data_IF_770824560175
#
_entry.id   IF_770824560175
#
_cell.length_a   1.000
_cell.length_b   1.000
_cell.length_c   1.000
_cell.angle_alpha   90.00
_cell.angle_beta   90.00
_cell.angle_gamma   90.00
#
_symmetry.space_group_name_H-M   'P 1'
#
loop_
_entity.id
_entity.type
_entity.pdbx_description
1 polymer ?
#
# COMPACT_ATOMS: atom_id res chain seq x y z
N UNK A 1 -9.40 50.22 18.18
CA UNK A 1 -9.11 50.61 20.24
C UNK A 1 -8.08 49.36 20.47
N UNK A 2 -7.03 49.49 20.96
CA UNK A 2 -5.34 49.14 21.11
C UNK A 2 -5.40 49.00 22.37
N UNK A 3 -5.19 47.98 23.22
CA UNK A 3 -4.92 48.25 24.77
C UNK A 3 -3.75 47.08 25.07
N UNK A 4 -2.81 48.21 25.11
CA UNK A 4 -1.26 46.99 25.52
C UNK A 4 -1.55 47.15 27.09
N UNK A 5 -1.38 46.22 27.56
CA UNK A 5 -1.69 46.17 29.17
C UNK A 5 0.22 45.67 29.92
N UNK A 6 0.77 46.68 29.92
CA UNK A 6 2.46 46.15 30.91
C UNK A 6 2.20 45.86 32.44
N UNK A 7 2.49 44.82 32.56
CA UNK A 7 3.20 44.40 34.01
C UNK A 7 4.76 43.87 34.12
N UNK A 8 5.06 44.91 34.95
CA UNK A 8 6.10 45.27 35.62
C UNK A 8 5.97 44.82 36.83
N UNK A 9 6.18 44.03 37.81
CA UNK A 9 6.09 43.71 39.37
C UNK A 9 7.52 43.13 39.64
N UNK A 10 8.16 43.55 40.27
CA UNK A 10 9.56 43.01 41.52
C UNK A 10 9.44 42.43 42.15
N UNK A 11 9.77 41.73 42.33
CA UNK A 11 9.82 40.88 43.69
C UNK A 11 10.15 41.88 44.90
N UNK A 12 9.85 41.55 46.08
CA UNK A 12 10.25 42.05 47.40
C UNK A 12 11.36 41.11 47.76
N UNK A 13 12.19 42.43 48.63
CA UNK A 13 13.03 41.22 49.44
C UNK A 13 12.78 41.15 50.66
N UNK A 14 12.77 39.96 51.38
CA UNK A 14 12.82 39.49 52.73
C UNK A 14 14.33 40.02 53.54
N UNK A 15 14.27 40.30 54.17
CA UNK A 15 15.40 39.87 55.33
C UNK A 15 14.98 39.55 56.81
N UNK A 16 15.07 38.35 56.92
CA UNK A 16 15.27 38.18 58.38
C UNK A 16 16.00 36.79 58.80
N UNK A 17 17.20 37.68 59.69
CA UNK A 17 18.26 36.59 60.30
C UNK A 17 17.72 36.02 61.53
N UNK A 18 17.37 35.34 61.44
CA UNK A 18 16.99 34.73 63.20
C UNK A 18 18.09 33.94 63.66
N UNK A 19 18.88 34.16 64.23
CA UNK A 19 19.16 33.45 65.21
C UNK A 19 18.86 32.58 66.43
N UNK A 20 18.97 31.46 66.26
CA UNK A 20 18.33 30.38 67.21
C UNK A 20 19.32 29.28 67.48
N UNK A 21 19.23 29.15 68.66
CA UNK A 21 19.69 28.63 69.60
C UNK A 21 20.74 26.99 69.53
N UNK A 22 22.22 26.47 69.47
CA UNK A 22 22.14 25.09 68.80
C UNK A 22 21.34 23.70 70.00
N UNK A 23 20.40 23.45 69.67
CA UNK A 23 19.69 22.54 70.13
C UNK A 23 20.68 21.13 69.54
N UNK A 24 21.23 20.48 70.43
CA UNK A 24 21.81 18.83 70.35
C UNK A 24 20.61 18.33 69.78
N UNK A 25 21.22 17.46 68.53
CA UNK A 25 19.81 16.59 67.96
C UNK A 25 20.18 15.56 68.57
N UNK A 26 19.23 14.61 69.20
CA UNK A 26 19.44 13.56 69.79
C UNK A 26 19.79 12.59 68.54
N UNK A 27 20.41 11.92 69.09
CA UNK A 27 20.80 10.38 68.20
C UNK A 27 20.12 9.62 67.80
N UNK A 28 20.62 10.03 66.31
CA UNK A 28 19.60 9.85 65.21
C UNK A 28 19.87 8.05 65.26
N UNK A 29 18.34 7.43 65.03
CA UNK A 29 19.07 5.58 65.25
C UNK A 29 19.92 5.59 63.86
N UNK A 30 20.33 4.26 63.69
CA UNK A 30 21.60 3.89 62.97
C UNK A 30 20.94 4.26 61.38
N UNK A 31 20.69 5.38 60.35
CA UNK A 31 20.20 5.25 59.06
C UNK A 31 20.35 3.82 58.23
N UNK A 32 19.20 2.61 58.58
CA UNK A 32 20.26 1.73 57.63
C UNK A 32 19.86 2.49 56.03
N UNK A 33 21.29 2.10 55.09
CA UNK A 33 21.26 2.15 53.62
C UNK A 33 20.65 2.39 53.21
N UNK A 34 19.86 2.89 52.24
CA UNK A 34 18.88 3.09 51.27
C UNK A 34 18.70 1.76 50.60
N UNK A 35 18.01 0.81 50.75
CA UNK A 35 17.60 -0.20 50.14
C UNK A 35 18.25 0.20 48.53
N UNK A 36 19.18 0.39 48.09
CA UNK A 36 19.22 0.30 46.56
C UNK A 36 18.23 -0.24 45.92
N UNK A 37 17.32 0.43 45.34
CA UNK A 37 16.28 -0.38 44.18
C UNK A 37 16.91 -0.49 43.03
N UNK A 38 17.22 -1.88 42.83
CA UNK A 38 17.86 -2.22 41.78
C UNK A 38 17.40 -1.70 40.41
N UNK A 39 17.96 -0.81 40.06
CA UNK A 39 17.60 0.30 38.76
C UNK A 39 17.23 -0.95 37.47
N UNK A 40 16.28 -1.09 37.25
CA UNK A 40 16.08 -1.93 36.66
C UNK A 40 16.85 -1.23 35.00
N UNK A 41 17.07 -2.11 34.57
CA UNK A 41 18.28 -1.84 33.32
C UNK A 41 16.92 -1.48 33.05
N UNK A 42 17.41 -0.16 31.79
CA UNK A 42 16.11 0.20 31.43
C UNK A 42 15.89 -0.32 29.50
N UNK A 43 14.25 -0.77 29.90
CA UNK A 43 13.78 -1.56 28.73
C UNK A 43 14.46 -1.06 27.36
N UNK A 44 15.63 -1.99 26.84
CA UNK A 44 15.98 -1.70 25.56
C UNK A 44 14.25 -1.39 24.86
N UNK A 45 14.59 -0.05 24.65
CA UNK A 45 13.54 0.46 22.93
C UNK A 45 13.39 -0.25 22.09
N UNK A 46 12.71 -0.35 21.49
CA UNK A 46 11.80 -0.90 20.83
C UNK A 46 12.56 -0.74 18.94
N UNK A 47 13.61 0.52 19.12
CA UNK A 47 14.49 1.09 18.26
C UNK A 47 15.90 0.75 18.51
N UNK A 48 16.69 0.47 19.71
CA UNK A 48 17.42 -0.28 19.98
C UNK A 48 17.14 -1.87 19.38
N UNK A 49 16.64 -2.44 19.45
CA UNK A 49 16.50 -3.83 19.25
C UNK A 49 16.63 -4.02 17.64
N UNK A 50 15.26 -3.14 17.06
CA UNK A 50 15.86 -3.01 15.73
C UNK A 50 17.21 -2.36 15.32
N UNK A 51 17.75 -1.71 15.68
CA UNK A 51 19.53 -1.44 15.15
C UNK A 51 20.14 -2.66 15.32
N UNK A 52 19.82 -3.44 16.13
CA UNK A 52 20.95 -4.81 16.59
C UNK A 52 20.58 -6.15 15.35
N UNK A 53 19.84 -5.70 14.99
CA UNK A 53 19.49 -6.52 13.52
C UNK A 53 20.18 -6.24 12.00
N UNK A 54 21.38 -5.97 11.70
CA UNK A 54 22.32 -6.08 10.89
C UNK A 54 21.18 -6.87 10.09
N UNK A 55 21.07 -8.34 10.24
CA UNK A 55 20.53 -9.29 9.67
C UNK A 55 18.75 -9.19 9.23
N UNK A 56 18.33 -7.88 9.66
CA UNK A 56 16.87 -7.81 9.03
C UNK A 56 16.51 -7.41 7.87
N UNK A 57 17.87 -6.77 7.32
CA UNK A 57 17.20 -6.77 5.82
C UNK A 57 17.35 -8.47 4.77
N UNK A 58 18.09 -9.55 5.64
CA UNK A 58 18.28 -10.76 5.26
C UNK A 58 17.38 -11.02 5.24
N UNK A 59 16.70 -11.05 6.45
CA UNK A 59 15.43 -11.88 6.79
C UNK A 59 14.40 -11.60 5.96
N UNK A 60 14.08 -10.25 5.93
CA UNK A 60 13.21 -9.80 5.51
C UNK A 60 12.89 -10.28 4.47
N UNK A 61 14.30 -10.12 3.17
CA UNK A 61 14.31 -10.61 1.91
C UNK A 61 14.00 -12.38 1.69
N UNK A 62 14.30 -12.90 2.45
CA UNK A 62 14.05 -14.47 2.58
C UNK A 62 12.46 -14.48 2.56
N UNK A 63 11.68 -13.81 3.66
CA UNK A 63 10.46 -13.65 4.17
C UNK A 63 9.42 -13.14 2.79
N UNK A 64 10.24 -12.07 1.92
CA UNK A 64 9.62 -11.68 0.56
C UNK A 64 9.55 -12.94 -0.43
N UNK A 65 10.73 -13.23 -0.65
CA UNK A 65 10.82 -14.54 -1.47
C UNK A 65 9.98 -15.67 -1.38
N UNK A 66 10.21 -16.59 0.15
CA UNK A 66 9.27 -17.76 0.53
C UNK A 66 7.39 -16.74 0.35
N UNK A 67 7.20 -15.81 0.85
CA UNK A 67 5.19 -15.05 0.16
C UNK A 67 5.30 -15.20 -0.79
N UNK A 68 6.47 -14.84 -2.12
CA UNK A 68 6.04 -14.70 -3.47
C UNK A 68 5.96 -16.29 -4.15
N UNK A 69 6.97 -16.94 -3.48
CA UNK A 69 7.25 -18.16 -4.10
C UNK A 69 5.66 -19.38 -3.39
N UNK A 70 5.36 -19.03 -2.27
CA UNK A 70 3.75 -19.62 -1.42
C UNK A 70 2.43 -19.27 -2.27
N UNK A 71 2.33 -17.82 -2.99
CA UNK A 71 1.52 -17.26 -3.51
C UNK A 71 1.31 -17.62 -4.94
N UNK A 72 2.87 -17.17 -5.35
CA UNK A 72 2.63 -18.46 -7.03
C UNK A 72 2.22 -19.87 -6.92
N UNK A 73 3.32 -20.63 -6.12
CA UNK A 73 2.50 -22.05 -5.61
C UNK A 73 1.24 -22.17 -5.50
N UNK A 74 0.51 -21.72 -4.67
CA UNK A 74 -0.57 -21.37 -4.52
C UNK A 74 -1.68 -21.38 -6.17
N UNK A 75 -1.59 -20.09 -6.68
CA UNK A 75 -2.05 -20.10 -8.08
C UNK A 75 -1.87 -21.18 -8.57
N UNK A 76 -0.78 -21.69 -9.02
CA UNK A 76 -0.64 -22.37 -10.03
C UNK A 76 -1.20 -23.89 -9.71
N UNK A 77 -0.99 -24.26 -8.31
CA UNK A 77 -1.66 -25.37 -7.67
C UNK A 77 -3.23 -25.41 -7.92
N UNK A 78 -3.79 -24.68 -7.73
CA UNK A 78 -5.13 -24.12 -7.39
C UNK A 78 -5.62 -24.40 -9.42
N UNK A 79 -5.07 -23.51 -9.61
CA UNK A 79 -5.31 -23.41 -11.28
C UNK A 79 -5.53 -24.91 -11.73
N UNK A 80 -4.60 -25.96 -11.04
CA UNK A 80 -4.60 -27.23 -11.96
C UNK A 80 -5.49 -28.22 -11.20
N UNK A 81 -5.58 -27.63 -9.99
CA UNK A 81 -7.15 -28.63 -8.91
C UNK A 81 -8.31 -28.23 -10.10
N UNK A 82 -8.87 -26.60 -10.94
CA UNK A 82 -9.68 -26.52 -11.52
C UNK A 82 -9.41 -27.26 -12.77
N UNK A 83 -8.67 -27.75 -13.46
CA UNK A 83 -8.26 -29.07 -14.47
C UNK A 83 -8.73 -29.99 -14.27
N UNK A 84 -8.10 -30.57 -12.97
CA UNK A 84 -7.94 -32.07 -12.75
C UNK A 84 -8.89 -32.45 -11.53
N UNK A 85 -10.19 -31.81 -11.49
CA UNK A 85 -11.02 -32.11 -10.04
C UNK A 85 -10.36 -32.10 -8.92
N UNK A 86 -9.28 -31.92 -8.00
CA UNK A 86 -8.57 -32.25 -7.33
C UNK A 86 -9.58 -31.81 -6.15
N UNK A 87 -9.64 -32.91 -4.84
CA UNK A 87 -10.44 -32.54 -3.60
C UNK A 87 -9.39 -31.26 -2.81
N UNK A 88 -8.66 -30.73 -3.17
CA UNK A 88 -8.19 -29.93 -2.33
C UNK A 88 -7.86 -28.05 -2.75
N UNK A 89 -8.93 -27.76 -3.42
CA UNK A 89 -8.84 -26.68 -4.35
C UNK A 89 -8.81 -25.40 -3.02
N UNK A 90 -9.41 -25.56 -1.85
CA UNK A 90 -9.61 -24.57 -0.55
C UNK A 90 -8.28 -24.13 -0.20
N UNK A 91 -7.43 -25.43 -0.08
CA UNK A 91 -6.03 -25.10 1.06
C UNK A 91 -5.04 -24.71 -0.16
N UNK A 92 -4.94 -24.28 -1.41
CA UNK A 92 -4.09 -23.90 -2.51
C UNK A 92 -4.29 -22.19 -2.60
N UNK A 93 -5.60 -22.00 -2.88
CA UNK A 93 -6.34 -20.80 -2.80
C UNK A 93 -6.31 -19.77 -2.02
N UNK A 94 -6.03 -20.46 -0.36
CA UNK A 94 -5.63 -19.94 1.12
C UNK A 94 -3.92 -19.81 1.10
N UNK A 95 -3.38 -20.72 0.74
CA UNK A 95 -2.35 -20.56 0.37
C UNK A 95 -1.48 -19.25 -0.42
N UNK A 96 -2.33 -19.17 -1.45
CA UNK A 96 -1.73 -18.13 -2.48
C UNK A 96 -2.49 -16.85 -1.67
N UNK A 97 -3.07 -16.52 -0.71
CA UNK A 97 -3.34 -15.09 0.17
C UNK A 97 -2.62 -15.23 1.39
N UNK A 98 -1.97 -16.16 1.71
CA UNK A 98 -1.12 -16.54 2.59
C UNK A 98 -0.09 -15.79 2.28
N UNK A 99 0.75 -16.08 1.22
CA UNK A 99 2.20 -15.80 0.37
C UNK A 99 1.62 -14.34 0.05
N UNK A 100 0.34 -13.94 -0.04
CA UNK A 100 0.42 -12.09 -0.01
C UNK A 100 0.53 -11.47 0.54
N UNK A 101 -0.07 -12.01 1.98
CA UNK A 101 -0.06 -11.12 3.48
C UNK A 101 1.17 -11.59 3.71
N UNK A 102 2.35 -12.62 3.51
CA UNK A 102 3.78 -12.13 4.37
C UNK A 102 4.17 -11.54 3.23
N UNK A 103 4.20 -11.44 2.14
CA UNK A 103 4.81 -10.55 1.23
C UNK A 103 4.98 -8.86 0.97
N UNK A 104 3.19 -8.55 1.04
CA UNK A 104 3.36 -7.04 1.39
C UNK A 104 3.89 -6.70 2.68
N UNK A 105 3.05 -7.60 4.24
CA UNK A 105 3.44 -7.30 4.97
C UNK A 105 4.83 -6.74 5.35
N UNK A 106 6.12 -7.97 5.01
CA UNK A 106 7.44 -7.77 4.98
C UNK A 106 8.05 -6.59 3.48
N UNK A 107 7.19 -5.76 2.66
CA UNK A 107 7.41 -4.61 2.16
C UNK A 107 6.73 -3.44 2.92
N UNK A 108 6.24 -3.60 3.95
CA UNK A 108 5.47 -2.35 5.04
C UNK A 108 6.55 -2.34 5.77
N UNK A 109 7.15 -3.30 6.76
CA UNK A 109 7.73 -3.67 7.56
C UNK A 109 9.40 -2.81 7.08
N UNK A 110 9.62 -2.84 5.70
CA UNK A 110 10.83 -2.77 5.40
C UNK A 110 10.60 -1.56 5.25
N UNK A 111 9.82 -0.97 4.36
CA UNK A 111 9.83 0.38 4.40
C UNK A 111 9.95 1.48 5.69
N UNK A 112 9.12 0.55 6.51
CA UNK A 112 9.23 1.29 7.88
C UNK A 112 10.74 1.49 8.74
N UNK A 113 11.11 0.58 8.44
CA UNK A 113 12.22 0.69 9.04
C UNK A 113 13.57 1.39 8.16
N UNK A 114 13.68 1.21 7.11
CA UNK A 114 14.65 2.44 6.06
C UNK A 114 14.38 3.72 6.29
N UNK A 115 12.97 3.88 6.68
CA UNK A 115 12.80 5.35 7.17
C UNK A 115 13.17 5.69 8.80
N UNK A 116 13.29 5.11 9.72
CA UNK A 116 13.36 4.72 10.96
C UNK A 116 15.03 5.34 10.71
N UNK A 117 16.00 3.97 10.00
CA UNK A 117 16.91 3.89 10.18
C UNK A 117 17.59 5.47 9.11
N UNK A 118 17.30 6.17 8.09
CA UNK A 118 17.40 7.32 7.27
C UNK A 118 17.46 8.22 8.27
N UNK A 119 16.42 8.49 9.51
CA UNK A 119 16.12 9.33 9.96
C UNK A 119 17.06 9.61 11.77
N UNK A 120 18.02 8.41 11.91
CA UNK A 120 18.69 8.35 12.74
C UNK A 120 19.98 8.49 12.59
N UNK A 121 20.31 8.35 11.08
CA UNK A 121 22.01 8.79 10.65
C UNK A 121 21.71 10.37 10.11
N UNK A 122 20.68 10.57 10.21
CA UNK A 122 20.67 12.43 10.34
C UNK A 122 20.31 13.00 11.42
N UNK A 123 20.90 13.50 12.44
CA UNK A 123 21.34 14.00 13.67
C UNK A 123 20.59 15.10 13.92
N UNK A 124 19.28 14.84 13.51
CA UNK A 124 18.32 16.17 13.49
C UNK A 124 17.05 16.14 14.53
N UNK A 125 17.34 16.04 15.76
CA UNK A 125 16.54 15.30 16.71
C UNK A 125 14.94 16.36 16.85
N UNK A 126 15.16 17.47 15.61
CA UNK A 126 14.33 18.38 15.93
C UNK A 126 13.09 18.44 14.55
N UNK A 127 12.99 17.01 13.90
CA UNK A 127 12.11 16.59 12.93
C UNK A 127 11.70 15.66 12.77
N UNK A 128 11.44 14.92 14.07
CA UNK A 128 10.63 13.42 14.58
C UNK A 128 9.44 13.72 13.78
N UNK A 129 8.42 14.84 13.23
CA UNK A 129 7.54 15.13 12.88
C UNK A 129 7.43 14.46 10.87
N UNK A 130 8.72 14.05 10.29
CA UNK A 130 8.65 13.31 9.07
C UNK A 130 8.46 11.87 9.61
N UNK A 131 7.97 10.81 9.88
CA UNK A 131 7.20 10.27 10.41
C UNK A 131 6.27 10.25 8.88
N UNK A 132 6.31 8.93 9.08
CA UNK A 132 5.48 8.65 7.41
C UNK A 132 4.06 8.69 8.15
N UNK A 133 3.34 10.04 7.52
CA UNK A 133 1.68 10.15 7.96
C UNK A 133 0.81 8.56 7.74
N UNK A 134 -0.09 8.58 8.89
CA UNK A 134 -0.75 7.32 8.38
C UNK A 134 -1.37 7.38 7.32
N UNK A 135 -1.94 8.19 6.50
CA UNK A 135 -2.34 8.50 5.15
C UNK A 135 -1.69 8.19 3.95
N UNK A 136 -0.42 8.48 4.21
CA UNK A 136 0.44 8.27 3.22
C UNK A 136 1.04 6.44 3.08
N UNK A 137 0.34 5.66 4.46
CA UNK A 137 0.95 4.49 4.53
C UNK A 137 -0.46 3.94 4.33
N UNK A 138 -1.64 4.22 4.29
CA UNK A 138 -2.61 3.93 4.26
C UNK A 138 -3.41 3.85 2.33
N UNK A 139 -2.51 5.19 1.90
CA UNK A 139 -2.60 5.28 0.32
C UNK A 139 -1.76 4.40 -0.11
N UNK A 140 -0.41 3.67 0.38
CA UNK A 140 0.46 3.17 -0.24
C UNK A 140 -0.18 1.69 -1.32
N UNK A 141 0.01 1.81 -2.16
CA UNK A 141 0.18 0.71 -3.36
C UNK A 141 0.29 -0.80 -2.23
N UNK A 142 1.05 -1.31 -1.77
CA UNK A 142 1.15 -2.36 -0.97
C UNK A 142 0.30 -2.63 0.15
N UNK A 143 0.08 -1.74 1.14
CA UNK A 143 -1.22 -1.44 1.91
C UNK A 143 -2.47 -1.80 1.49
N UNK A 144 -2.68 -1.35 0.05
CA UNK A 144 -3.86 -1.84 -0.58
C UNK A 144 -4.16 -2.79 -0.91
N UNK A 145 -2.99 -3.48 -1.43
CA UNK A 145 -2.99 -4.75 -1.59
C UNK A 145 -2.80 -5.83 -0.22
N UNK A 146 -2.06 -5.33 0.59
CA UNK A 146 -2.24 -6.18 2.03
C UNK A 146 -3.72 -6.59 2.68
N UNK A 147 -4.47 -5.51 2.17
CA UNK A 147 -6.05 -5.28 2.76
C UNK A 147 -6.66 -5.61 1.83
N UNK A 148 -6.83 -5.50 0.87
CA UNK A 148 -7.26 -6.16 -0.56
C UNK A 148 -7.24 -8.23 -0.47
N UNK A 149 -5.38 -8.44 0.50
CA UNK A 149 -5.38 -9.95 0.62
C UNK A 149 -5.91 -10.57 2.10
N UNK A 150 -6.76 -9.42 2.53
CA UNK A 150 -7.41 -10.18 3.88
C UNK A 150 -9.10 -10.13 3.77
N UNK A 151 -8.99 -8.87 2.50
CA UNK A 151 -10.68 -9.26 2.45
C UNK A 151 -10.72 -10.21 1.45
N UNK A 152 -9.96 -10.83 0.74
CA UNK A 152 -10.01 -11.60 0.00
C UNK A 152 -9.96 -12.88 0.27
N UNK A 153 -8.89 -13.50 1.41
CA UNK A 153 -9.16 -14.13 2.44
C UNK A 153 -10.17 -14.58 2.87
N UNK A 154 -11.14 -13.84 3.64
CA UNK A 154 -12.88 -13.92 4.14
C UNK A 154 -13.71 -13.97 2.90
N UNK A 155 -13.32 -13.95 1.75
CA UNK A 155 -14.55 -13.69 1.31
C UNK A 155 -14.77 -15.57 0.15
N UNK A 156 -15.49 -15.80 -0.15
CA UNK A 156 -16.05 -16.86 -1.34
C UNK A 156 -14.69 -16.75 -2.47
N UNK A 157 -14.14 -18.13 -2.49
CA UNK A 157 -12.94 -18.70 -3.17
C UNK A 157 -13.53 -18.09 -5.18
N UNK A 158 -12.63 -17.30 -5.65
CA UNK A 158 -12.66 -16.54 -6.88
C UNK A 158 -11.56 -17.18 -8.03
N UNK A 159 -11.24 -17.49 -8.58
CA UNK A 159 -10.06 -17.76 -9.64
C UNK A 159 -9.44 -16.12 -10.14
N UNK A 160 -10.75 -15.56 -10.25
CA UNK A 160 -10.20 -13.74 -10.76
C UNK A 160 -9.71 -12.90 -9.84
N UNK A 161 -10.04 -13.77 -7.95
CA UNK A 161 -9.10 -12.84 -6.73
C UNK A 161 -7.55 -13.36 -6.98
N UNK A 162 -7.48 -14.05 -7.34
CA UNK A 162 -5.69 -14.60 -7.06
C UNK A 162 -5.66 -14.61 -8.25
N UNK A 163 -5.56 -14.35 -9.14
CA UNK A 163 -4.72 -14.25 -10.93
C UNK A 163 -3.84 -12.84 -10.61
N UNK A 164 -4.69 -12.36 -10.21
CA UNK A 164 -3.42 -10.80 -10.58
C UNK A 164 -2.02 -10.43 -9.30
N UNK A 165 -2.29 -11.50 -8.17
CA UNK A 165 -1.33 -11.85 -6.97
C UNK A 165 -0.52 -13.15 -7.72
N UNK A 166 -1.06 -14.02 -8.66
CA UNK A 166 0.14 -14.91 -9.21
C UNK A 166 0.86 -14.53 -10.43
N UNK A 167 0.59 -13.45 -11.13
CA UNK A 167 0.93 -12.44 -12.13
C UNK A 167 1.62 -11.50 -11.30
N UNK A 168 1.88 -10.87 -10.09
CA UNK A 168 2.62 -9.96 -9.56
C UNK A 168 3.69 -11.37 -8.93
N UNK A 169 3.16 -12.34 -8.44
CA UNK A 169 4.54 -12.81 -7.84
C UNK A 169 5.28 -13.18 -8.94
N UNK A 170 5.21 -14.27 -9.78
CA UNK A 170 5.26 -14.47 -11.42
C UNK A 170 6.56 -13.41 -11.89
N UNK A 171 5.81 -12.04 -11.55
CA UNK A 171 7.11 -10.96 -12.13
C UNK A 171 8.20 -10.51 -11.39
N UNK A 172 7.53 -11.04 -10.08
CA UNK A 172 8.79 -9.96 -8.91
C UNK A 172 9.35 -11.50 -8.70
N UNK A 173 9.35 -12.81 -9.09
CA UNK A 173 10.30 -14.15 -8.43
C UNK A 173 11.28 -14.06 -10.10
N UNK A 174 10.64 -13.52 -10.72
CA UNK A 174 11.56 -13.34 -12.38
C UNK A 174 11.96 -12.23 -11.99
N UNK A 175 11.99 -11.40 -11.92
CA UNK A 175 12.76 -9.78 -11.66
C UNK A 175 13.87 -10.23 -10.63
N UNK A 176 13.63 -11.20 -9.59
CA UNK A 176 14.49 -11.67 -8.39
C UNK A 176 15.84 -12.17 -9.29
N UNK A 177 15.43 -13.48 -9.69
CA UNK A 177 16.19 -14.39 -10.40
C UNK A 177 17.45 -14.06 -11.36
N UNK A 178 16.75 -12.89 -11.94
CA UNK A 178 17.50 -12.09 -13.36
C UNK A 178 18.39 -11.61 -12.84
N UNK A 179 18.14 -10.27 -12.18
CA UNK A 179 18.44 -9.40 -11.36
C UNK A 179 20.10 -9.38 -10.40
N UNK A 180 19.39 -10.70 -9.45
CA UNK A 180 20.06 -10.82 -8.21
C UNK A 180 20.65 -12.25 -8.77
N UNK A 181 20.01 -13.46 -8.68
CA UNK A 181 20.76 -14.46 -8.41
C UNK A 181 21.43 -15.22 -9.61
N UNK A 182 20.56 -14.84 -11.33
CA UNK A 182 21.59 -15.23 -12.26
C UNK A 182 22.29 -13.44 -13.00
N UNK A 183 22.84 -12.76 -12.30
CA UNK A 183 23.25 -11.53 -12.46
C UNK A 183 24.03 -11.59 -13.40
N UNK A 184 25.23 -12.63 -13.37
CA UNK A 184 26.65 -12.70 -14.45
C UNK A 184 26.24 -13.61 -15.59
N UNK A 185 24.90 -14.43 -16.34
CA UNK A 185 24.31 -14.79 -16.92
C UNK A 185 24.21 -14.19 -18.10
N UNK A 186 24.54 -14.30 -19.72
CA UNK A 186 24.43 -13.39 -20.57
C UNK A 186 22.56 -13.76 -20.68
N UNK A 187 21.67 -14.47 -20.91
CA UNK A 187 20.36 -14.35 -20.82
C UNK A 187 19.99 -13.90 -19.91
N UNK A 188 20.41 -13.53 -19.03
CA UNK A 188 19.43 -11.76 -17.50
C UNK A 188 19.60 -10.81 -18.25
N UNK A 189 20.41 -10.55 -19.16
CA UNK A 189 20.56 -8.99 -19.92
C UNK A 189 19.78 -9.01 -20.88
N UNK A 190 18.95 -10.11 -21.35
CA UNK A 190 17.98 -10.16 -22.73
C UNK A 190 16.63 -10.46 -21.82
N UNK A 191 17.00 -11.09 -20.92
CA UNK A 191 15.23 -11.10 -19.98
C UNK A 191 14.82 -9.74 -19.48
N UNK A 192 15.83 -8.69 -18.80
CA UNK A 192 15.35 -7.73 -18.69
C UNK A 192 14.68 -6.77 -19.04
N UNK A 193 14.83 -6.66 -20.26
CA UNK A 193 13.46 -5.26 -21.10
C UNK A 193 12.51 -6.36 -21.38
N UNK A 194 12.47 -7.63 -21.47
CA UNK A 194 11.49 -8.75 -21.49
C UNK A 194 10.65 -8.28 -20.43
N UNK A 195 10.60 -8.37 -19.19
CA UNK A 195 10.40 -8.19 -17.82
C UNK A 195 10.03 -6.67 -18.04
N UNK A 196 10.72 -5.69 -18.01
CA UNK A 196 10.04 -4.46 -17.92
C UNK A 196 9.00 -4.17 -19.03
N UNK A 197 9.10 -4.74 -20.32
CA UNK A 197 7.50 -5.07 -21.16
C UNK A 197 6.98 -5.83 -20.76
N UNK A 198 6.69 -7.00 -19.85
CA UNK A 198 5.29 -7.30 -19.10
C UNK A 198 4.65 -6.70 -18.03
N UNK A 199 5.92 -5.78 -17.41
CA UNK A 199 5.52 -5.21 -16.08
C UNK A 199 4.35 -4.26 -16.48
N UNK A 200 4.54 -3.62 -17.27
CA UNK A 200 2.97 -2.38 -17.28
C UNK A 200 1.76 -2.81 -18.00
N UNK A 201 1.62 -3.71 -18.85
CA UNK A 201 0.35 -4.48 -19.36
C UNK A 201 0.09 -5.56 -18.10
N UNK A 202 0.79 -5.92 -17.29
CA UNK A 202 0.09 -6.87 -15.93
C UNK A 202 -0.30 -6.00 -15.34
N UNK A 203 0.44 -4.84 -14.47
CA UNK A 203 -0.79 -4.16 -13.82
C UNK A 203 -2.16 -3.33 -14.59
N UNK A 204 -1.70 -3.07 -15.81
CA UNK A 204 -3.72 -2.59 -16.51
C UNK A 204 -4.66 -3.43 -16.12
N UNK A 205 -4.04 -4.94 -16.53
CA UNK A 205 -4.58 -6.54 -17.24
C UNK A 205 -4.95 -6.65 -15.15
N UNK A 206 -4.42 -6.58 -13.93
CA UNK A 206 -4.88 -6.52 -12.94
C UNK A 206 -5.56 -5.47 -12.63
N UNK A 207 -5.96 -4.69 -12.90
CA UNK A 207 -7.07 -3.49 -12.80
C UNK A 207 -7.72 -3.58 -13.22
N UNK A 208 -8.19 -4.00 -14.81
CA UNK A 208 -9.40 -5.03 -15.13
C UNK A 208 -9.90 -5.88 -14.53
N UNK A 209 -8.74 -6.68 -13.63
CA UNK A 209 -9.30 -7.95 -12.99
C UNK A 209 -10.07 -7.43 -11.68
N UNK A 210 -9.63 -6.65 -11.37
CA UNK A 210 -10.35 -5.66 -9.95
C UNK A 210 -11.65 -5.05 -10.27
N UNK A 211 -11.92 -4.87 -11.49
CA UNK A 211 -13.67 -4.44 -11.90
C UNK A 211 -14.75 -5.86 -12.26
N UNK A 212 -13.58 -6.62 -12.44
CA UNK A 212 -14.63 -7.93 -13.09
C UNK A 212 -14.76 -8.60 -11.67
N UNK A 213 -13.86 -8.16 -10.69
CA UNK A 213 -14.19 -9.13 -9.00
C UNK A 213 -15.38 -8.54 -8.68
N UNK A 214 -15.14 -6.98 -8.60
CA UNK A 214 -16.13 -6.16 -7.83
C UNK A 214 -17.25 -6.40 -8.30
N UNK A 215 -18.05 -6.49 -9.73
CA UNK A 215 -19.57 -6.12 -10.32
C UNK A 215 -19.90 -7.60 -10.44
N UNK A 216 -19.47 -8.88 -10.72
CA UNK A 216 -20.04 -10.03 -10.90
C UNK A 216 -19.81 -10.87 -9.03
N UNK A 217 -18.63 -10.64 -8.81
CA UNK A 217 -18.50 -12.00 -7.49
C UNK A 217 -18.77 -11.25 -6.22
N UNK A 218 -18.68 -9.87 -6.24
CA UNK A 218 -18.60 -9.21 -4.83
C UNK A 218 -20.05 -8.58 -4.67
N UNK A 219 -20.41 -8.20 -5.64
CA UNK A 219 -21.80 -7.04 -5.75
C UNK A 219 -22.83 -8.62 -5.55
N UNK A 220 -23.19 -9.06 -6.45
CA UNK A 220 -23.96 -10.54 -6.47
C UNK A 220 -23.57 -11.24 -5.18
N UNK A 221 -22.75 -11.82 -4.88
CA UNK A 221 -22.88 -12.91 -3.68
C UNK A 221 -22.78 -12.12 -2.50
N UNK A 222 -22.54 -10.55 -2.18
CA UNK A 222 -22.78 -10.15 -1.24
C UNK A 222 -24.06 -9.59 -1.27
N UNK A 223 -24.92 -9.30 -2.30
CA UNK A 223 -26.30 -8.60 -1.78
C UNK A 223 -27.20 -10.07 -2.01
N UNK A 224 -27.28 -10.87 -2.81
CA UNK A 224 -28.34 -12.11 -3.29
C UNK A 224 -27.95 -13.42 -2.58
N UNK A 225 -27.30 -13.73 -2.35
CA UNK A 225 -26.47 -15.20 -1.45
C UNK A 225 -26.09 -15.07 0.11
N UNK A 226 -25.17 -14.45 0.16
CA UNK A 226 -24.71 -14.30 1.37
C UNK A 226 -25.23 -12.79 2.85
N UNK A 227 -25.66 -12.13 2.17
CA UNK A 227 -26.56 -11.01 2.85
C UNK A 227 -25.51 -10.10 3.56
N UNK A 228 -24.29 -10.41 3.02
CA UNK A 228 -23.01 -9.63 3.92
C UNK A 228 -22.89 -8.16 3.35
N UNK A 229 -23.38 -7.43 3.73
CA UNK A 229 -23.42 -6.04 3.14
C UNK A 229 -22.25 -5.47 3.52
N UNK A 230 -21.73 -5.70 4.12
CA UNK A 230 -20.67 -4.91 4.99
C UNK A 230 -19.48 -5.45 4.22
N UNK A 231 -19.11 -6.85 3.63
CA UNK A 231 -18.06 -6.95 2.73
C UNK A 231 -17.78 -6.03 1.67
N UNK A 232 -19.08 -5.87 1.06
CA UNK A 232 -19.16 -4.88 -0.33
C UNK A 232 -18.85 -3.63 0.23
N UNK A 233 -19.35 -3.35 1.52
CA UNK A 233 -18.85 -1.58 1.98
C UNK A 233 -17.13 -1.88 2.14
N UNK A 234 -16.54 -2.47 2.94
CA UNK A 234 -15.13 -2.33 2.90
C UNK A 234 -14.45 -2.60 1.40
N UNK A 235 -15.07 -3.36 0.54
CA UNK A 235 -14.60 -3.38 -0.53
C UNK A 235 -15.04 -1.84 -1.63
N UNK A 236 -15.86 -1.60 -1.26
CA UNK A 236 -16.01 0.03 -1.83
C UNK A 236 -15.17 0.72 -1.64
N UNK A 237 -14.41 1.08 -0.51
CA UNK A 237 -14.03 1.69 0.33
C UNK A 237 -12.72 1.28 0.16
N UNK A 238 -11.93 0.31 -0.16
CA UNK A 238 -10.68 -0.18 -0.69
C UNK A 238 -10.79 0.14 -2.07
N UNK A 239 -11.68 -0.07 -3.02
CA UNK A 239 -11.78 0.27 -4.27
C UNK A 239 -11.49 2.09 -4.99
N UNK A 240 -12.18 2.41 -4.30
CA UNK A 240 -12.36 4.16 -3.99
C UNK A 240 -10.70 4.74 -3.42
N UNK A 241 -10.52 4.45 -2.51
CA UNK A 241 -8.88 4.22 -2.26
C UNK A 241 -7.97 4.44 -3.34
N UNK A 242 -7.67 2.90 -3.68
CA UNK A 242 -7.27 2.13 -5.02
C UNK A 242 -7.15 2.94 -6.28
N UNK A 243 -8.73 3.90 -6.38
CA UNK A 243 -9.11 4.56 -7.64
C UNK A 243 -8.47 5.69 -7.67
N UNK A 244 -8.13 6.67 -6.21
CA UNK A 244 -7.36 7.84 -6.16
C UNK A 244 -5.93 7.29 -5.96
N UNK A 245 -5.49 6.29 -5.33
CA UNK A 245 -3.87 6.13 -5.23
C UNK A 245 -3.31 5.43 -6.72
N UNK A 246 -3.53 5.02 -6.99
CA UNK A 246 -3.29 3.95 -8.31
C UNK A 246 -3.60 4.29 -9.57
N UNK A 247 -2.29 4.64 -10.62
CA UNK A 247 -2.40 5.54 -11.56
C UNK A 247 -3.71 4.40 -12.72
N UNK A 248 -2.83 2.81 -12.70
CA UNK A 248 -3.51 2.21 -13.48
C UNK A 248 -4.84 1.68 -13.43
N UNK A 249 -5.81 2.25 -12.20
CA UNK A 249 -6.80 2.24 -11.62
C UNK A 249 -7.54 3.04 -12.15
N UNK A 250 -7.31 4.48 -12.55
CA UNK A 250 -7.86 5.31 -13.04
C UNK A 250 -7.65 5.05 -14.65
N UNK A 251 -6.90 4.80 -14.84
CA UNK A 251 -6.76 4.51 -16.67
C UNK A 251 -7.73 3.31 -16.95
N UNK A 252 -8.05 2.37 -16.65
CA UNK A 252 -8.98 1.39 -16.94
C UNK A 252 -10.27 2.14 -16.41
N UNK A 253 -10.40 2.47 -15.37
CA UNK A 253 -12.05 3.26 -14.89
C UNK A 253 -11.91 4.46 -16.16
N UNK A 254 -11.17 5.29 -16.83
CA UNK A 254 -11.78 6.06 -17.74
C UNK A 254 -11.78 5.40 -18.99
N UNK A 255 -11.10 3.88 -19.23
CA UNK A 255 -11.49 3.27 -20.44
C UNK A 255 -12.97 2.44 -20.28
N UNK A 256 -13.55 2.53 -19.26
CA UNK A 256 -14.96 2.20 -19.08
C UNK A 256 -15.94 2.84 -19.39
N UNK A 257 -15.67 4.44 -18.72
CA UNK A 257 -16.35 5.58 -19.28
C UNK A 257 -16.29 5.87 -20.36
N UNK A 258 -14.92 5.71 -21.43
CA UNK A 258 -14.74 5.94 -22.94
C UNK A 258 -16.01 4.93 -23.57
N UNK A 259 -16.02 3.87 -22.98
CA UNK A 259 -16.75 2.59 -23.53
C UNK A 259 -18.32 3.09 -23.62
N UNK A 260 -18.86 3.41 -22.50
CA UNK A 260 -19.92 3.84 -22.18
C UNK A 260 -20.22 4.84 -22.80
N UNK A 261 -19.42 6.10 -23.51
CA UNK A 261 -19.68 7.06 -24.11
C UNK A 261 -19.63 6.66 -25.80
N UNK A 262 -18.96 5.50 -26.15
CA UNK A 262 -18.99 4.87 -27.17
C UNK A 262 -20.54 4.18 -27.57
N UNK A 263 -21.03 3.45 -26.19
CA UNK A 263 -22.13 2.82 -26.55
C UNK A 263 -22.86 3.81 -26.62
N UNK A 264 -23.39 5.15 -26.28
CA UNK A 264 -24.20 5.65 -26.17
C UNK A 264 -24.47 6.40 -27.63
N UNK A 265 -23.02 6.58 -28.58
CA UNK A 265 -22.71 7.22 -30.07
C UNK A 265 -23.52 6.73 -30.64
N UNK A 266 -23.31 5.02 -30.43
CA UNK A 266 -23.39 4.20 -31.47
C UNK A 266 -24.95 4.17 -31.16
N UNK A 267 -26.07 4.27 -30.00
CA UNK A 267 -27.11 4.20 -29.86
C UNK A 267 -27.95 5.35 -30.43
N UNK A 268 -27.13 6.41 -30.37
CA UNK A 268 -27.67 7.64 -31.01
C UNK A 268 -27.86 7.48 -32.52
N UNK A 269 -26.44 7.23 -32.63
CA UNK A 269 -26.53 7.09 -34.55
C UNK A 269 -27.46 5.83 -35.40
N UNK A 270 -28.23 4.73 -34.56
CA UNK A 270 -29.10 3.73 -34.98
C UNK A 270 -30.13 4.78 -34.71
N UNK A 271 -30.43 5.75 -33.73
CA UNK A 271 -31.48 6.78 -33.51
C UNK A 271 -32.26 6.16 -32.54
N UNK A 272 -31.74 5.61 -31.35
CA UNK A 272 -32.72 4.98 -30.51
C UNK A 272 -32.54 5.92 -29.30
N UNK A 273 -34.20 6.21 -29.15
CA UNK A 273 -34.34 7.38 -28.34
C UNK A 273 -33.67 7.25 -26.66
N UNK A 274 -32.76 7.80 -26.33
CA UNK A 274 -31.90 7.63 -25.20
C UNK A 274 -32.48 8.49 -23.82
N UNK A 275 -33.02 8.73 -23.07
CA UNK A 275 -33.59 9.63 -21.38
C UNK A 275 -32.95 10.72 -21.59
N UNK A 276 -33.23 11.96 -22.24
CA UNK A 276 -32.73 12.66 -21.93
C UNK A 276 -31.79 13.41 -20.39
N UNK A 277 -32.67 12.97 -19.47
CA UNK A 277 -32.39 12.84 -18.12
C UNK A 277 -31.32 11.97 -17.73
N UNK A 278 -31.28 10.99 -18.23
CA UNK A 278 -30.36 10.23 -17.79
C UNK A 278 -28.65 10.60 -18.83
N UNK A 279 -29.05 10.99 -19.78
CA UNK A 279 -27.94 11.88 -20.20
C UNK A 279 -27.26 12.56 -19.65
N UNK A 280 -28.02 13.87 -19.13
CA UNK A 280 -27.73 14.79 -18.08
C UNK A 280 -27.27 14.59 -17.10
N UNK A 281 -27.80 13.32 -16.93
CA UNK A 281 -27.20 12.62 -15.36
C UNK A 281 -25.55 12.35 -15.26
N UNK A 282 -25.24 10.96 -16.97
CA UNK A 282 -23.76 10.75 -16.85
C UNK A 282 -23.06 11.68 -17.20
N UNK A 283 -23.52 12.74 -17.92
CA UNK A 283 -22.40 13.89 -18.92
C UNK A 283 -22.65 14.62 -17.13
N UNK A 284 -23.23 14.97 -16.33
CA UNK A 284 -22.65 15.58 -14.94
C UNK A 284 -21.83 14.81 -14.09
N UNK A 285 -22.03 13.71 -13.92
CA UNK A 285 -21.38 12.42 -13.35
C UNK A 285 -20.00 12.39 -14.16
N UNK A 286 -19.61 12.52 -15.24
CA UNK A 286 -18.88 12.36 -15.98
C UNK A 286 -17.54 13.92 -15.47
N UNK A 287 -18.35 14.99 -15.90
CA UNK A 287 -17.46 16.18 -14.85
C UNK A 287 -17.19 16.51 -13.86
N UNK A 288 -17.86 15.71 -12.62
CA UNK A 288 -17.46 16.06 -11.70
C UNK A 288 -16.39 14.99 -11.70
N UNK A 289 -16.39 13.56 -11.99
CA UNK A 289 -15.37 12.58 -11.91
C UNK A 289 -14.24 12.76 -12.58
N UNK A 290 -14.15 13.94 -13.76
CA UNK A 290 -12.86 14.53 -14.08
C UNK A 290 -12.49 15.39 -13.29
N UNK A 291 -13.10 16.19 -12.36
CA UNK A 291 -12.45 17.61 -11.95
C UNK A 291 -12.22 16.75 -10.34
N UNK A 292 -12.72 15.72 -9.93
CA UNK A 292 -12.20 14.72 -8.65
C UNK A 292 -10.86 14.02 -9.06
N UNK A 293 -10.97 13.33 -10.08
CA UNK A 293 -9.82 12.08 -10.80
C UNK A 293 -9.32 12.54 -11.63
N UNK A 294 -8.70 13.61 -12.60
CA UNK A 294 -7.96 14.19 -13.25
C UNK A 294 -7.13 13.30 -13.80
N UNK A 295 -7.54 12.64 -14.95
CA UNK A 295 -6.16 11.64 -15.90
C UNK A 295 -5.31 12.29 -15.85
N UNK A 296 -3.98 11.70 -15.73
CA UNK A 296 -2.83 12.38 -16.42
C UNK A 296 -2.82 12.15 -18.02
N UNK A 297 -2.14 13.78 -18.49
CA UNK A 297 -2.36 14.03 -19.42
C UNK A 297 -1.96 12.91 -20.76
N UNK A 298 -0.24 12.24 -20.22
CA UNK A 298 -0.45 10.99 -20.72
C UNK A 298 -0.73 10.13 -21.56
N UNK A 299 -2.27 9.67 -20.63
CA UNK A 299 -3.61 9.09 -21.21
C UNK A 299 -4.26 9.83 -21.91
N UNK A 300 -4.13 10.83 -21.71
CA UNK A 300 -5.52 11.57 -23.21
C UNK A 300 -5.07 10.87 -24.83
N UNK A 301 -3.45 10.96 -24.79
CA UNK A 301 -3.26 10.68 -25.78
C UNK A 301 -3.60 9.46 -26.39
N UNK A 302 -4.06 8.41 -25.77
CA UNK A 302 -5.10 7.05 -26.07
C UNK A 302 -6.06 6.61 -25.94
N UNK A 303 -6.78 8.24 -25.76
CA UNK A 303 -8.09 8.29 -26.06
C UNK A 303 -8.50 9.30 -27.40
N UNK A 304 -7.53 9.90 -27.62
CA UNK A 304 -7.56 10.83 -29.11
C UNK A 304 -6.74 9.95 -29.79
N UNK A 305 -6.39 9.20 -29.89
CA UNK A 305 -5.67 8.11 -30.75
C UNK A 305 -5.89 7.07 -31.59
N UNK A 306 -7.53 6.93 -31.87
CA UNK A 306 -8.53 5.83 -32.29
C UNK A 306 -8.51 5.75 -33.79
N UNK A 307 -7.72 7.39 -34.46
CA UNK A 307 -7.33 6.35 -35.30
C UNK A 307 -5.50 5.69 -35.26
N UNK A 308 -5.79 4.45 -35.39
CA UNK A 308 -4.58 3.61 -35.54
C UNK A 308 -3.92 3.59 -36.71
N UNK A 309 -2.48 3.80 -36.65
CA UNK A 309 -2.08 2.72 -36.06
C UNK A 309 -0.86 2.83 -35.27
N UNK A 310 -0.24 1.94 -34.54
CA UNK A 310 0.59 1.75 -33.56
C UNK A 310 1.72 2.57 -33.62
N UNK A 311 1.81 3.50 -32.72
CA UNK A 311 3.21 3.80 -32.16
C UNK A 311 3.73 3.66 -30.71
N UNK A 312 4.52 3.02 -30.48
CA UNK A 312 5.08 2.83 -28.72
C UNK A 312 6.08 4.23 -28.75
N UNK A 313 5.30 4.84 -28.50
CA UNK A 313 6.25 6.22 -28.04
C UNK A 313 6.63 6.24 -26.82
N UNK A 314 8.56 6.48 -26.67
CA UNK A 314 9.05 6.83 -25.69
C UNK A 314 8.10 7.45 -24.95
N UNK A 315 7.66 6.85 -23.44
CA UNK A 315 7.59 7.50 -22.20
C UNK A 315 8.49 7.41 -21.86
N UNK A 316 9.03 9.08 -21.30
CA UNK A 316 10.02 9.36 -20.78
C UNK A 316 10.49 8.49 -18.94
N UNK A 317 11.79 7.92 -18.67
CA UNK A 317 11.58 6.84 -17.60
C UNK A 317 11.64 7.37 -16.27
N UNK A 318 11.40 8.72 -15.96
CA UNK A 318 11.72 10.06 -14.39
C UNK A 318 10.66 8.85 -13.33
N UNK A 319 9.67 8.24 -13.45
CA UNK A 319 8.64 7.46 -12.49
C UNK A 319 8.65 6.58 -11.90
N UNK A 320 9.73 5.21 -12.98
CA UNK A 320 9.78 3.88 -12.54
C UNK A 320 10.76 3.42 -11.26
N UNK A 321 11.29 5.10 -11.10
CA UNK A 321 12.49 4.84 -10.29
C UNK A 321 11.25 4.68 -8.78
N UNK A 322 10.68 5.82 -8.48
CA UNK A 322 10.17 6.17 -7.52
C UNK A 322 9.05 5.59 -6.92
N UNK A 323 8.22 5.05 -7.87
CA UNK A 323 6.88 4.24 -7.56
C UNK A 323 7.25 2.92 -7.49
N UNK A 324 8.73 2.12 -7.26
CA UNK A 324 9.21 1.04 -7.43
C UNK A 324 10.40 1.51 -5.99
N UNK A 325 10.41 3.12 -5.35
CA UNK A 325 11.60 2.75 -4.64
C UNK A 325 11.00 2.52 -2.95
N UNK A 326 11.92 1.73 -2.67
CA UNK A 326 12.11 1.19 -1.37
C UNK A 326 11.40 -0.15 -1.15
N UNK A 327 11.10 -1.29 -2.02
CA UNK A 327 10.44 -2.86 -1.59
C UNK A 327 11.59 -3.74 -2.76
N UNK A 328 12.39 -3.16 -3.55
CA UNK A 328 13.24 -4.08 -4.45
C UNK A 328 14.95 -3.66 -3.22
N UNK A 329 15.09 -5.77 -3.10
CA UNK A 329 15.93 -5.74 -2.46
C UNK A 329 17.36 -5.68 -3.25
N UNK A 330 17.15 -4.64 -4.33
CA UNK A 330 18.56 -4.23 -5.23
C UNK A 330 19.25 -3.55 -4.55
#
# INVERSE_FOLDING_TARGET
MSSKVDLKGKPPKVPLKVNSIPIKPPKAPPIKPPKVKKVAKPKKTFQQMLNELPDADVILKYFWITGHSLALMGFLLYFATMLSRSPLPMIWYTFSFIGCIITYSTVIIRRYLLIVRKNQSVNVYSNFSKLISVNDLVRSENFLFLATSFLYLFSPMSFFKILPFGLFSLLNLMNYLVKEVFRDYSISRHLIPLLKFFEKPSRIICSHIDFFVLIPIIFLQSVFINHHFYQLVFFLQLWFIKLESIKSQRTVFYSLIYLVDTLISILQDKKVKINPVVLTKYNRFKLNFEKLLPLDPSYKTFSTSNKLPFSLGNVDDDTSSLIYGQGRFS
#
